data_IF_400026260839
#
_entry.id   IF_400026260839
#
_cell.length_a   1.000
_cell.length_b   1.000
_cell.length_c   1.000
_cell.angle_alpha   90.00
_cell.angle_beta   90.00
_cell.angle_gamma   90.00
#
_symmetry.space_group_name_H-M   'P 1'
#
loop_
_entity.id
_entity.type
_entity.pdbx_description
1 polymer ?
#
# COMPACT_ATOMS: atom_id res chain seq x y z
N UNK A 1 5.66 22.71 -0.77
CA UNK A 1 6.11 22.32 -1.96
C UNK A 1 4.84 20.86 -1.80
N UNK A 2 4.80 19.71 -1.16
CA UNK A 2 3.48 18.90 -0.61
C UNK A 2 2.41 19.07 -1.26
N UNK A 3 1.59 20.26 -0.99
CA UNK A 3 0.60 21.00 -1.26
C UNK A 3 0.57 21.18 -2.82
N UNK A 4 1.70 21.64 -3.56
CA UNK A 4 1.99 21.83 -4.62
C UNK A 4 1.74 20.79 -5.74
N UNK A 5 2.90 19.89 -5.44
CA UNK A 5 2.87 18.64 -5.77
C UNK A 5 1.48 17.92 -6.11
N UNK A 6 0.51 17.99 -5.40
CA UNK A 6 -0.71 17.34 -5.54
C UNK A 6 -1.18 17.61 -6.49
N UNK A 7 -1.17 19.29 -6.49
CA UNK A 7 -2.33 19.81 -7.57
C UNK A 7 -1.44 19.73 -9.30
N UNK A 8 -0.18 19.29 -9.33
CA UNK A 8 0.52 18.96 -10.31
C UNK A 8 0.76 17.60 -11.10
N UNK A 9 0.67 16.81 -9.94
CA UNK A 9 1.09 14.86 -10.24
C UNK A 9 -0.79 14.43 -10.50
N UNK A 10 -0.70 15.10 -12.07
CA UNK A 10 -2.24 14.33 -12.76
C UNK A 10 -1.87 14.46 -14.14
N UNK A 11 -2.42 13.64 -14.74
CA UNK A 11 -2.18 13.60 -16.10
C UNK A 11 -2.68 14.48 -17.22
N UNK A 12 -3.10 15.63 -16.81
CA UNK A 12 -3.68 16.67 -17.44
C UNK A 12 -2.08 17.65 -17.30
N UNK A 13 -2.14 18.15 -16.24
CA UNK A 13 -0.62 18.99 -15.58
C UNK A 13 0.80 18.33 -16.34
N UNK A 14 0.98 17.03 -16.30
CA UNK A 14 2.00 15.88 -16.42
C UNK A 14 1.98 16.26 -18.54
N UNK A 15 0.86 16.38 -18.63
CA UNK A 15 1.02 16.04 -20.36
C UNK A 15 1.26 17.38 -20.77
N UNK A 16 0.56 19.03 -19.88
CA UNK A 16 1.14 20.14 -20.52
C UNK A 16 2.12 20.66 -20.37
N UNK A 17 2.85 19.52 -19.80
CA UNK A 17 4.48 19.99 -18.95
C UNK A 17 4.94 20.85 -18.21
N UNK A 18 3.62 20.94 -17.22
CA UNK A 18 3.49 22.21 -16.26
C UNK A 18 4.28 21.16 -15.31
N UNK A 19 4.36 20.10 -14.90
CA UNK A 19 5.57 19.41 -13.82
C UNK A 19 6.81 19.45 -13.88
N UNK A 20 7.44 19.42 -15.20
CA UNK A 20 8.51 19.02 -15.49
C UNK A 20 9.10 20.72 -15.28
N UNK A 21 8.14 21.89 -15.87
CA UNK A 21 8.54 22.96 -16.12
C UNK A 21 8.79 23.59 -14.15
N UNK A 22 7.56 23.06 -13.28
CA UNK A 22 7.61 23.39 -12.14
C UNK A 22 8.85 23.01 -11.09
N UNK A 23 9.99 21.87 -11.32
CA UNK A 23 10.61 20.96 -10.97
C UNK A 23 11.87 21.89 -11.11
N UNK A 24 11.58 22.18 -12.28
CA UNK A 24 13.01 23.02 -13.01
C UNK A 24 12.90 24.60 -12.66
N UNK A 25 12.14 25.21 -12.54
CA UNK A 25 12.16 25.79 -11.91
C UNK A 25 12.53 26.44 -10.10
N UNK A 26 11.36 25.26 -9.64
CA UNK A 26 11.59 24.66 -8.37
C UNK A 26 13.18 24.58 -8.10
N UNK A 27 14.22 24.10 -8.77
CA UNK A 27 15.42 23.79 -8.44
C UNK A 27 16.43 24.46 -9.54
N UNK A 28 15.68 25.66 -9.28
CA UNK A 28 17.27 26.29 -10.25
C UNK A 28 17.49 26.11 -11.47
N UNK A 29 16.79 25.46 -11.90
CA UNK A 29 17.15 25.34 -13.67
C UNK A 29 16.68 25.87 -14.33
N UNK A 30 15.80 26.60 -14.35
CA UNK A 30 15.16 27.18 -15.35
C UNK A 30 14.81 28.20 -14.93
N UNK A 31 14.70 29.80 -15.54
CA UNK A 31 14.57 31.14 -15.21
C UNK A 31 12.58 31.23 -14.99
N UNK A 32 12.15 32.03 -13.70
CA UNK A 32 11.19 31.81 -13.50
C UNK A 32 10.53 32.63 -14.11
N UNK A 33 9.25 32.17 -14.74
CA UNK A 33 8.37 33.15 -16.05
C UNK A 33 7.12 32.84 -16.27
N UNK A 34 6.49 34.67 -15.73
CA UNK A 34 5.01 34.56 -16.05
C UNK A 34 4.82 34.55 -17.47
N UNK A 35 3.37 34.59 -17.68
CA UNK A 35 2.77 34.74 -19.17
C UNK A 35 2.69 36.61 -19.12
N UNK A 36 2.67 37.27 -18.15
CA UNK A 36 2.55 38.54 -18.51
C UNK A 36 3.19 39.24 -17.18
N UNK A 37 4.24 40.25 -16.95
CA UNK A 37 4.91 40.80 -15.46
C UNK A 37 3.87 40.89 -14.22
N UNK A 38 2.52 41.05 -14.56
CA UNK A 38 1.56 41.55 -13.30
C UNK A 38 1.27 40.31 -13.01
N UNK A 39 1.63 39.13 -13.37
CA UNK A 39 1.67 37.71 -13.09
C UNK A 39 2.79 37.37 -12.18
N UNK A 40 3.96 37.63 -12.24
CA UNK A 40 4.94 37.34 -11.79
C UNK A 40 4.76 37.30 -10.35
N UNK A 41 4.36 38.62 -10.11
CA UNK A 41 3.97 38.54 -8.17
C UNK A 41 2.78 37.49 -7.43
N UNK A 42 1.93 37.28 -8.62
CA UNK A 42 0.90 36.58 -8.67
C UNK A 42 0.93 35.43 -7.96
N UNK A 43 2.05 34.85 -9.13
CA UNK A 43 2.50 33.12 -9.00
C UNK A 43 3.96 33.15 -8.47
N UNK A 44 4.46 33.77 -8.00
CA UNK A 44 5.62 33.91 -7.10
C UNK A 44 6.15 32.68 -6.14
N UNK A 45 4.75 32.38 -6.17
CA UNK A 45 4.73 31.11 -4.99
C UNK A 45 4.86 29.42 -5.69
N UNK A 46 3.80 29.78 -6.72
CA UNK A 46 4.12 28.83 -7.84
C UNK A 46 5.10 28.85 -8.90
N UNK A 47 6.15 29.36 -8.98
CA UNK A 47 7.18 29.53 -9.86
C UNK A 47 6.50 30.07 -11.46
N UNK A 48 5.55 31.01 -11.09
CA UNK A 48 5.11 31.62 -12.47
C UNK A 48 3.84 30.62 -12.85
N UNK A 49 3.51 29.65 -12.20
CA UNK A 49 2.39 28.31 -12.82
C UNK A 49 1.50 28.67 -11.82
N UNK A 50 0.30 28.89 -13.23
CA UNK A 50 -0.89 28.30 -12.73
C UNK A 50 -1.11 26.86 -12.16
N UNK A 51 -1.61 26.55 -10.75
CA UNK A 51 -1.83 25.50 -10.26
C UNK A 51 -3.42 25.15 -9.81
N UNK A 52 -4.24 26.27 -9.47
CA UNK A 52 -5.33 26.18 -8.35
C UNK A 52 -6.13 26.76 -9.45
N UNK A 53 -7.25 26.69 -9.25
CA UNK A 53 -8.95 26.99 -9.95
C UNK A 53 -9.01 28.75 -9.46
N UNK A 54 -8.11 28.94 -8.45
CA UNK A 54 -8.31 30.23 -7.46
C UNK A 54 -7.26 31.10 -8.36
N UNK A 55 -6.10 30.76 -9.06
CA UNK A 55 -4.97 31.38 -9.96
C UNK A 55 -5.65 31.91 -11.39
N UNK A 56 -6.64 31.65 -11.62
CA UNK A 56 -7.72 32.19 -12.65
C UNK A 56 -8.08 33.35 -12.16
N UNK A 57 -8.76 33.33 -11.14
CA UNK A 57 -9.43 34.53 -10.70
C UNK A 57 -8.59 35.12 -10.33
N UNK A 58 -7.66 35.43 -9.87
CA UNK A 58 -6.12 35.87 -9.65
C UNK A 58 -5.65 36.43 -10.60
N UNK A 59 -5.42 36.03 -11.79
CA UNK A 59 -4.83 36.79 -12.81
C UNK A 59 -5.92 37.54 -13.98
N UNK A 60 -7.11 36.90 -13.72
CA UNK A 60 -8.36 38.04 -13.88
C UNK A 60 -8.32 39.41 -13.44
N UNK A 61 -8.15 39.43 -12.22
CA UNK A 61 -8.16 40.36 -11.36
C UNK A 61 -6.84 41.11 -11.39
N UNK A 62 -5.70 40.60 -11.61
CA UNK A 62 -4.85 41.84 -11.45
C UNK A 62 -4.45 41.94 -12.69
N UNK A 63 -5.07 41.28 -13.86
CA UNK A 63 -4.42 41.71 -15.45
C UNK A 63 -6.04 42.49 -15.86
N UNK A 64 -7.42 42.24 -15.88
CA UNK A 64 -8.08 42.76 -16.31
C UNK A 64 -9.09 43.62 -15.22
N UNK A 65 -8.25 43.52 -13.90
CA UNK A 65 -9.05 44.52 -12.94
C UNK A 65 -10.10 44.08 -12.56
N UNK A 66 -11.10 42.92 -12.86
CA UNK A 66 -11.87 42.68 -12.45
C UNK A 66 -12.22 42.37 -11.26
N UNK A 67 -13.39 42.07 -10.58
CA UNK A 67 -13.85 41.79 -9.12
C UNK A 67 -13.47 40.62 -8.71
N UNK A 68 -13.18 39.87 -7.69
CA UNK A 68 -13.56 38.08 -7.39
C UNK A 68 -14.77 37.37 -7.95
N UNK A 69 -15.65 37.72 -7.91
CA UNK A 69 -17.44 37.58 -8.04
C UNK A 69 -17.05 36.87 -10.16
N UNK A 70 -16.88 38.15 -10.36
CA UNK A 70 -16.24 38.04 -12.14
C UNK A 70 -15.43 37.21 -12.41
N UNK A 71 -14.70 37.41 -11.99
CA UNK A 71 -13.44 36.27 -11.84
C UNK A 71 -13.93 34.80 -11.50
N UNK A 72 -14.62 34.69 -10.52
CA UNK A 72 -15.41 33.36 -10.48
C UNK A 72 -16.30 32.94 -11.22
N UNK A 73 -17.17 33.68 -12.12
CA UNK A 73 -17.90 33.61 -13.15
C UNK A 73 -17.35 33.36 -14.52
N UNK A 74 -15.82 33.86 -14.90
CA UNK A 74 -14.94 33.60 -15.82
C UNK A 74 -14.60 32.24 -15.31
N UNK A 75 -14.00 31.86 -14.52
CA UNK A 75 -13.56 30.40 -14.05
C UNK A 75 -14.54 29.21 -14.23
N UNK A 76 -15.66 29.70 -13.92
CA UNK A 76 -16.79 28.78 -13.88
C UNK A 76 -17.30 28.18 -15.62
N UNK A 77 -17.21 29.05 -16.32
CA UNK A 77 -17.61 29.37 -17.64
C UNK A 77 -16.00 28.36 -18.60
N UNK A 78 -15.08 28.83 -18.43
CA UNK A 78 -13.67 28.34 -18.66
C UNK A 78 -13.63 26.86 -18.48
N UNK A 79 -14.08 26.41 -17.08
CA UNK A 79 -14.11 24.96 -16.66
C UNK A 79 -15.70 23.84 -17.74
N UNK A 80 -16.35 24.37 -18.13
CA UNK A 80 -17.64 23.95 -18.78
C UNK A 80 -17.39 23.84 -19.73
N UNK A 81 -16.75 24.80 -20.96
CA UNK A 81 -16.71 23.99 -22.47
C UNK A 81 -15.42 24.62 -23.35
N UNK A 82 -14.31 24.08 -22.67
CA UNK A 82 -13.29 24.33 -23.10
C UNK A 82 -13.21 25.65 -24.02
N UNK A 83 -11.85 25.96 -24.96
CA UNK A 83 -11.02 27.10 -25.05
C UNK A 83 -12.09 27.31 -26.56
N UNK A 84 -13.44 26.88 -26.94
CA UNK A 84 -13.86 27.41 -28.00
C UNK A 84 -15.23 28.01 -27.83
N UNK A 85 -15.76 28.35 -27.14
CA UNK A 85 -17.25 29.08 -27.21
C UNK A 85 -17.65 30.15 -26.25
N UNK A 86 -16.08 30.61 -25.66
CA UNK A 86 -16.41 31.96 -24.64
C UNK A 86 -16.12 33.29 -25.50
N UNK A 87 -16.53 33.68 -26.40
CA UNK A 87 -16.35 34.77 -26.90
C UNK A 87 -16.99 35.75 -26.16
N UNK A 88 -17.96 35.85 -25.32
CA UNK A 88 -18.68 37.24 -24.79
C UNK A 88 -17.71 37.15 -23.68
N UNK A 89 -17.18 36.45 -22.82
CA UNK A 89 -16.18 36.04 -21.72
C UNK A 89 -15.03 36.98 -22.04
N UNK A 90 -14.18 36.27 -23.58
CA UNK A 90 -13.15 36.77 -24.01
C UNK A 90 -13.10 38.21 -24.14
N UNK A 91 -14.32 38.90 -24.58
CA UNK A 91 -14.50 40.36 -25.04
C UNK A 91 -14.30 40.98 -24.13
N UNK A 92 -15.19 40.69 -22.65
CA UNK A 92 -15.26 41.80 -21.83
C UNK A 92 -14.17 41.35 -20.48
N UNK A 93 -13.31 40.21 -20.65
CA UNK A 93 -11.67 40.43 -20.17
C UNK A 93 -10.93 41.51 -20.78
N UNK A 94 -10.68 41.35 -22.07
CA UNK A 94 -10.03 41.82 -23.05
C UNK A 94 -10.72 43.68 -22.99
N UNK A 95 -11.94 44.24 -23.00
CA UNK A 95 -12.06 45.20 -23.28
C UNK A 95 -12.00 45.78 -21.26
N UNK A 96 -11.74 45.17 -20.36
CA UNK A 96 -11.54 45.48 -19.53
C UNK A 96 -9.92 45.89 -18.95
N UNK A 97 -9.38 44.64 -19.89
CA UNK A 97 -7.87 45.30 -19.36
C UNK A 97 -7.14 45.75 -20.90
N UNK A 98 -7.95 46.32 -21.75
CA UNK A 98 -7.47 47.59 -22.34
C UNK A 98 -7.91 48.55 -21.77
N UNK A 99 -8.75 49.12 -20.74
CA UNK A 99 -9.23 50.13 -20.05
C UNK A 99 -8.10 50.22 -19.46
N UNK A 100 -7.73 49.45 -18.81
CA UNK A 100 -6.20 49.47 -18.01
C UNK A 100 -4.95 49.56 -18.84
N UNK A 101 -5.20 50.08 -20.01
CA UNK A 101 -3.72 50.40 -20.84
C UNK A 101 -3.17 49.18 -21.00
N UNK A 102 -3.44 48.20 -20.88
CA UNK A 102 -2.63 47.24 -21.13
C UNK A 102 -3.03 46.59 -23.00
N UNK A 103 -1.89 46.69 -23.49
CA UNK A 103 -1.84 45.76 -25.06
C UNK A 103 -2.55 44.51 -25.31
N UNK A 104 -3.90 44.45 -26.42
CA UNK A 104 -4.32 43.37 -26.91
C UNK A 104 -3.64 42.23 -27.25
N UNK A 105 -2.52 41.61 -27.80
CA UNK A 105 -1.80 40.75 -27.77
C UNK A 105 -1.38 39.78 -26.34
N UNK A 106 -1.38 41.26 -25.12
CA UNK A 106 -0.81 40.58 -24.09
C UNK A 106 -2.16 39.99 -23.18
N UNK A 107 -3.23 40.35 -23.65
CA UNK A 107 -4.16 40.07 -23.08
C UNK A 107 -4.86 39.01 -23.41
N UNK A 108 -4.54 38.64 -24.97
CA UNK A 108 -4.84 37.56 -25.28
C UNK A 108 -3.92 36.31 -25.56
N UNK A 109 -2.79 36.43 -24.49
CA UNK A 109 -1.95 35.46 -24.41
C UNK A 109 -2.25 35.26 -22.91
N UNK A 110 -2.60 36.01 -22.48
CA UNK A 110 -2.78 35.82 -20.44
C UNK A 110 -4.59 35.02 -21.04
N UNK A 111 -5.39 34.89 -21.77
CA UNK A 111 -6.22 34.44 -21.70
C UNK A 111 -6.28 33.06 -21.94
N UNK A 112 -5.47 32.44 -23.45
CA UNK A 112 -5.21 31.41 -23.70
C UNK A 112 -4.51 30.76 -22.88
N UNK A 113 -3.18 31.35 -21.74
CA UNK A 113 -3.42 30.54 -20.82
C UNK A 113 -4.08 30.13 -19.67
N UNK A 114 -4.93 31.01 -19.10
CA UNK A 114 -6.10 30.60 -18.22
C UNK A 114 -7.03 29.48 -19.12
N UNK A 115 -7.50 29.56 -19.82
CA UNK A 115 -8.54 28.89 -21.28
C UNK A 115 -7.78 27.33 -21.18
N UNK A 116 -6.55 27.42 -21.59
CA UNK A 116 -5.72 26.15 -21.43
C UNK A 116 -5.79 25.60 -20.31
N UNK A 117 -5.81 26.60 -18.94
CA UNK A 117 -5.45 25.56 -17.61
C UNK A 117 -6.55 25.54 -17.00
N UNK A 118 -7.61 25.75 -17.33
CA UNK A 118 -9.24 25.76 -16.90
C UNK A 118 -9.22 24.41 -16.69
N UNK A 119 -9.49 23.87 -17.91
CA UNK A 119 -9.32 22.42 -18.24
C UNK A 119 -8.99 21.59 -17.61
N UNK A 120 -7.68 21.43 -16.47
CA UNK A 120 -6.71 21.18 -15.85
C UNK A 120 -7.28 21.91 -14.23
N UNK A 121 -7.82 22.33 -14.30
CA UNK A 121 -7.71 23.30 -12.68
C UNK A 121 -8.20 22.58 -11.51
N UNK A 122 -7.42 22.78 -10.11
CA UNK A 122 -7.19 22.48 -9.12
C UNK A 122 -8.57 22.92 -7.96
N UNK A 123 -8.57 22.50 -6.69
CA UNK A 123 -9.35 23.65 -5.79
C UNK A 123 -7.84 23.61 -5.42
N UNK A 124 -7.46 24.33 -4.37
CA UNK A 124 -6.30 24.65 -3.18
C UNK A 124 -6.91 24.49 -2.40
N UNK A 125 -7.75 24.77 -1.54
CA UNK A 125 -8.44 24.55 -0.66
C UNK A 125 -8.34 22.41 -0.52
N UNK A 126 -9.00 21.94 -1.27
CA UNK A 126 -8.88 20.48 -1.40
C UNK A 126 -6.54 19.87 -1.13
N UNK A 127 -6.13 20.69 -1.87
CA UNK A 127 -4.70 20.45 -2.16
C UNK A 127 -4.26 20.55 -1.03
N UNK A 128 -4.82 21.81 0.09
CA UNK A 128 -4.03 22.11 1.34
C UNK A 128 -4.44 20.75 2.21
N UNK A 129 -5.83 20.51 2.46
CA UNK A 129 -6.26 19.44 3.26
C UNK A 129 -5.41 18.37 2.99
N UNK A 130 -5.11 17.45 1.89
CA UNK A 130 -4.60 16.35 1.79
C UNK A 130 -3.09 16.44 1.78
N UNK A 131 -2.64 17.51 1.34
CA UNK A 131 -1.05 18.18 1.97
C UNK A 131 -0.57 17.84 3.09
N UNK A 132 -1.59 19.03 3.62
CA UNK A 132 -1.61 18.54 5.30
C UNK A 132 -1.98 16.85 5.67
N UNK A 133 -2.66 16.62 5.45
CA UNK A 133 -2.90 15.04 6.01
C UNK A 133 -1.73 13.95 5.64
N UNK A 134 -1.19 14.27 4.00
CA UNK A 134 0.05 13.40 3.85
C UNK A 134 1.20 13.75 4.58
N UNK A 135 1.55 14.87 4.96
CA UNK A 135 3.19 15.71 6.32
C UNK A 135 2.06 15.29 7.31
N UNK A 136 1.01 15.05 7.86
CA UNK A 136 0.37 14.41 9.02
C UNK A 136 1.13 12.25 9.36
N UNK A 137 0.57 12.08 7.88
CA UNK A 137 0.85 10.80 8.02
C UNK A 137 2.47 9.95 7.36
N UNK A 138 3.24 11.36 7.36
CA UNK A 138 4.44 11.17 6.92
C UNK A 138 5.28 11.77 8.49
N UNK A 139 4.63 11.98 9.38
CA UNK A 139 5.37 12.70 11.17
C UNK A 139 5.20 11.17 11.89
N UNK A 140 3.61 11.16 11.42
CA UNK A 140 3.11 9.68 12.46
C UNK A 140 4.27 8.76 12.25
N UNK A 141 4.32 7.94 10.70
CA UNK A 141 4.69 7.03 10.23
C UNK A 141 6.33 7.37 10.49
N UNK A 142 6.96 8.35 10.61
CA UNK A 142 8.51 8.53 11.01
C UNK A 142 8.74 8.25 12.47
N UNK A 143 7.89 9.10 13.13
CA UNK A 143 7.83 9.07 15.01
C UNK A 143 7.16 7.44 15.58
N UNK A 144 6.56 7.12 14.99
CA UNK A 144 5.72 5.80 16.03
C UNK A 144 5.19 4.84 14.59
N UNK A 145 6.33 4.23 13.61
CA UNK A 145 6.42 3.47 12.48
C UNK A 145 4.97 2.47 12.93
N UNK A 146 5.30 1.33 13.91
CA UNK A 146 4.84 0.24 13.94
C UNK A 146 3.32 0.64 14.49
N UNK A 147 2.81 1.95 15.35
CA UNK A 147 1.57 2.07 15.69
C UNK A 147 0.82 2.85 14.42
N UNK A 148 1.81 3.44 13.47
CA UNK A 148 0.88 3.87 12.23
C UNK A 148 0.42 2.78 11.13
N UNK A 149 1.37 1.79 10.97
CA UNK A 149 1.29 0.85 9.95
C UNK A 149 0.22 -0.22 10.74
N UNK A 150 0.19 -0.46 12.22
CA UNK A 150 -0.95 -1.43 13.30
C UNK A 150 -2.21 -0.62 12.67
N UNK A 151 -1.99 1.40 12.42
CA UNK A 151 -3.69 1.61 12.20
C UNK A 151 -3.92 1.37 10.53
N UNK A 152 -3.00 1.22 9.74
CA UNK A 152 -3.57 1.07 8.61
C UNK A 152 -3.66 -0.64 8.18
N UNK A 153 -3.13 -1.27 8.55
CA UNK A 153 -3.55 -2.56 8.59
C UNK A 153 -4.80 -2.90 8.85
N UNK A 154 -5.37 -2.30 10.26
CA UNK A 154 -6.36 -2.59 10.90
C UNK A 154 -7.70 -2.01 9.67
N UNK A 155 -7.29 -0.62 9.50
CA UNK A 155 -8.16 -0.20 8.31
C UNK A 155 -8.53 -0.35 6.91
N UNK A 156 -7.27 -1.50 6.79
CA UNK A 156 -7.37 -1.76 5.54
C UNK A 156 -6.96 -0.61 4.40
N UNK A 157 -6.13 0.59 4.82
CA UNK A 157 -5.81 1.76 4.11
C UNK A 157 -4.63 1.32 3.41
N UNK A 158 -4.67 2.63 2.46
CA UNK A 158 -3.40 2.37 1.53
C UNK A 158 -3.83 2.01 -0.11
N UNK A 159 -2.27 2.10 -0.83
CA UNK A 159 -2.43 1.50 -2.00
C UNK A 159 -2.09 0.45 -2.54
N UNK A 160 -1.18 -0.38 -1.65
CA UNK A 160 -0.66 -1.35 -1.80
C UNK A 160 -1.46 -2.60 -1.16
N UNK A 161 -1.62 -3.90 -1.46
CA UNK A 161 -2.06 -4.65 -0.64
C UNK A 161 -1.42 -4.76 0.86
N UNK A 162 -2.28 -5.43 1.46
CA UNK A 162 -1.77 -5.39 2.68
C UNK A 162 -0.28 -5.96 3.52
N UNK A 163 -0.16 -7.25 3.05
CA UNK A 163 1.07 -7.42 2.83
C UNK A 163 2.20 -6.71 2.70
N UNK A 164 2.60 -5.91 1.79
CA UNK A 164 3.70 -4.65 1.65
C UNK A 164 3.54 -3.65 2.60
N UNK A 165 2.08 -3.82 3.25
CA UNK A 165 2.49 -2.94 4.72
C UNK A 165 2.70 -3.63 5.96
N UNK A 166 3.22 -5.08 6.00
CA UNK A 166 3.51 -5.78 6.80
C UNK A 166 5.03 -5.98 6.64
N UNK A 167 5.21 -6.20 5.10
CA UNK A 167 6.23 -6.05 5.17
C UNK A 167 7.51 -4.81 5.90
N UNK A 168 6.77 -3.25 5.61
CA UNK A 168 7.64 -2.24 5.15
C UNK A 168 7.55 -1.89 7.17
N UNK A 169 6.47 -2.49 7.68
CA UNK A 169 6.12 -2.50 9.18
C UNK A 169 7.55 -3.22 9.64
N UNK A 170 8.17 -4.48 9.15
CA UNK A 170 9.28 -5.20 9.64
C UNK A 170 10.63 -4.52 9.02
N UNK A 171 10.42 -3.62 7.99
CA UNK A 171 11.74 -2.78 7.50
C UNK A 171 12.12 -1.61 8.84
N UNK A 172 11.01 -0.87 8.68
CA UNK A 172 10.67 -0.17 10.12
C UNK A 172 10.90 -0.80 11.72
N UNK A 173 11.25 -1.81 11.62
CA UNK A 173 11.80 -3.00 12.77
C UNK A 173 10.71 -2.60 14.22
N UNK A 174 9.16 -3.02 12.96
CA UNK A 174 8.74 -3.51 13.85
C UNK A 174 8.46 -5.01 13.94
N UNK A 175 8.03 -6.33 15.00
CA UNK A 175 7.82 -7.22 14.52
C UNK A 175 6.49 -7.24 14.63
N UNK A 176 6.00 -8.37 13.93
CA UNK A 176 4.82 -9.04 13.50
C UNK A 176 4.65 -10.20 14.34
N UNK A 177 3.58 -10.24 14.93
CA UNK A 177 2.71 -11.77 15.86
C UNK A 177 2.18 -12.15 15.27
N UNK A 178 1.99 -13.60 15.22
CA UNK A 178 0.73 -14.43 14.86
C UNK A 178 -0.53 -14.09 16.17
N UNK A 179 -1.69 -14.36 14.88
CA UNK A 179 -2.95 -13.99 15.88
C UNK A 179 -2.77 -15.31 16.68
N UNK A 180 -3.40 -15.25 17.67
CA UNK A 180 -3.75 -15.81 19.19
C UNK A 180 -4.86 -16.11 19.99
N UNK A 181 -5.25 -17.22 19.93
CA UNK A 181 -6.60 -17.72 20.76
C UNK A 181 -6.50 -17.54 21.94
N UNK A 182 -5.33 -17.16 22.58
CA UNK A 182 -5.30 -16.71 23.76
C UNK A 182 -5.22 -15.40 24.76
N UNK A 183 -4.95 -14.68 23.50
CA UNK A 183 -4.47 -13.11 23.62
C UNK A 183 -5.09 -12.49 22.40
N UNK A 184 -4.96 -12.38 21.85
CA UNK A 184 -5.56 -11.91 20.51
C UNK A 184 -7.25 -11.12 20.32
N UNK A 185 -6.78 -10.24 19.71
CA UNK A 185 -8.03 -9.56 19.06
C UNK A 185 -9.03 -10.19 17.63
N UNK A 186 -10.21 -9.63 17.17
CA UNK A 186 -10.59 -9.79 16.01
C UNK A 186 -9.50 -8.90 15.06
N UNK A 187 -9.24 -7.52 15.13
CA UNK A 187 -8.27 -7.01 14.32
C UNK A 187 -6.61 -6.78 14.93
N UNK A 188 -6.09 -5.85 13.97
CA UNK A 188 -5.26 -5.93 14.79
C UNK A 188 -4.51 -5.31 15.36
N UNK A 189 -3.75 -5.64 16.72
CA UNK A 189 -3.30 -4.89 17.81
C UNK A 189 -1.74 -4.42 18.15
N UNK A 190 -1.61 -3.16 18.43
CA UNK A 190 -0.44 -2.71 18.91
C UNK A 190 -0.20 -3.40 20.12
N UNK A 191 0.33 -4.53 20.29
CA UNK A 191 0.56 -4.90 21.68
C UNK A 191 1.92 -4.57 22.67
N UNK A 192 3.23 -3.97 21.93
CA UNK A 192 4.13 -2.96 22.09
C UNK A 192 4.52 -2.39 21.69
N UNK A 193 5.26 -1.58 21.86
CA UNK A 193 5.58 -0.09 20.83
C UNK A 193 6.33 -0.55 19.43
N UNK A 194 6.94 -1.40 19.63
CA UNK A 194 7.94 -1.87 18.21
C UNK A 194 6.68 -3.42 18.02
N UNK A 195 5.90 -4.13 18.41
CA UNK A 195 5.08 -5.44 18.48
C UNK A 195 3.85 -5.26 17.70
N UNK A 196 3.25 -5.38 16.67
CA UNK A 196 1.87 -5.39 16.20
C UNK A 196 1.61 -7.04 16.00
N UNK A 197 0.11 -7.48 16.93
CA UNK A 197 -0.05 -9.15 16.34
C UNK A 197 -1.39 -8.46 15.27
N UNK A 198 -1.25 -9.69 14.56
CA UNK A 198 -2.31 -10.26 13.50
C UNK A 198 -3.80 -10.44 14.23
N UNK A 199 -4.85 -9.45 13.71
CA UNK A 199 -5.93 -10.19 13.96
C UNK A 199 -6.42 -11.53 13.73
N UNK A 200 -7.64 -11.64 14.18
CA UNK A 200 -8.29 -13.19 14.22
C UNK A 200 -8.79 -13.45 12.81
N UNK A 201 -9.43 -12.13 12.62
CA UNK A 201 -9.89 -12.11 11.03
C UNK A 201 -9.81 -12.46 9.57
N UNK A 202 -8.08 -11.90 9.87
CA UNK A 202 -6.71 -11.89 8.93
C UNK A 202 -6.85 -13.67 8.65
N UNK A 203 -7.13 -14.70 9.31
CA UNK A 203 -7.00 -15.85 8.90
C UNK A 203 -7.79 -16.18 8.25
N UNK A 204 -7.70 -16.34 6.92
CA UNK A 204 -8.42 -16.83 5.93
C UNK A 204 -9.14 -18.33 5.90
N UNK A 205 -10.29 -18.01 5.66
CA UNK A 205 -11.17 -18.80 5.64
C UNK A 205 -11.98 -19.47 7.68
N UNK A 206 -11.87 -18.28 8.51
CA UNK A 206 -12.03 -18.44 9.57
C UNK A 206 -13.25 -16.93 9.69
N UNK A 207 -14.31 -18.06 9.94
CA UNK A 207 -15.96 -17.08 10.15
C UNK A 207 -15.91 -16.20 11.02
N UNK A 208 -16.78 -15.21 11.27
CA UNK A 208 -16.88 -14.03 12.32
C UNK A 208 -17.11 -15.11 13.54
N UNK A 209 -18.36 -15.61 13.11
CA UNK A 209 -19.12 -16.54 14.30
C UNK A 209 -17.89 -17.16 14.85
N UNK A 210 -17.07 -18.01 14.78
CA UNK A 210 -15.87 -18.83 14.83
C UNK A 210 -14.66 -17.66 15.81
N UNK A 211 -14.64 -16.65 15.48
CA UNK A 211 -14.04 -15.27 16.29
C UNK A 211 -14.40 -14.80 17.79
N UNK A 212 -16.02 -14.33 16.96
CA UNK A 212 -16.91 -14.11 18.17
C UNK A 212 -16.80 -15.54 19.48
N UNK A 213 -17.02 -16.77 18.89
CA UNK A 213 -16.91 -17.58 19.92
C UNK A 213 -15.33 -17.82 20.62
N UNK A 214 -14.30 -17.70 20.16
CA UNK A 214 -13.41 -17.35 20.60
C UNK A 214 -13.24 -16.62 21.87
N UNK A 215 -13.85 -15.22 21.57
CA UNK A 215 -13.08 -13.92 22.20
C UNK A 215 -14.46 -14.13 23.50
N UNK A 216 -15.77 -14.84 23.00
CA UNK A 216 -16.64 -15.18 24.10
C UNK A 216 -16.16 -16.06 25.05
N UNK A 217 -15.58 -17.13 24.78
CA UNK A 217 -14.94 -18.52 25.38
C UNK A 217 -14.14 -17.95 26.17
N UNK A 218 -13.20 -17.40 25.91
CA UNK A 218 -12.13 -16.87 26.51
C UNK A 218 -12.52 -15.91 27.49
N UNK A 219 -13.91 -14.53 27.12
CA UNK A 219 -13.76 -13.99 28.68
C UNK A 219 -14.98 -14.42 29.47
N UNK A 220 -15.55 -15.68 29.22
CA UNK A 220 -16.28 -16.60 30.12
C UNK A 220 -15.30 -17.59 30.66
N UNK A 221 -14.29 -18.28 30.40
CA UNK A 221 -13.47 -19.25 31.25
C UNK A 221 -11.93 -18.61 31.52
N UNK A 222 -11.65 -17.54 31.29
CA UNK A 222 -10.20 -17.61 31.06
C UNK A 222 -9.17 -17.91 29.77
N UNK A 223 -8.47 -18.61 29.83
CA UNK A 223 -7.28 -18.74 29.13
C UNK A 223 -7.85 -20.14 28.45
N UNK A 224 -7.14 -20.85 27.60
CA UNK A 224 -7.86 -21.82 26.87
C UNK A 224 -6.36 -22.86 27.40
N UNK A 225 -6.53 -23.91 28.08
CA UNK A 225 -5.63 -24.65 28.60
C UNK A 225 -4.52 -25.69 27.60
N UNK A 226 -5.80 -26.23 26.58
CA UNK A 226 -5.00 -27.26 25.69
C UNK A 226 -6.03 -26.74 24.30
N UNK A 227 -5.50 -27.64 23.44
CA UNK A 227 -6.35 -28.20 22.03
C UNK A 227 -7.88 -28.22 22.70
N UNK A 228 -7.95 -28.99 23.24
CA UNK A 228 -8.92 -30.24 23.85
C UNK A 228 -10.01 -29.27 24.24
N UNK A 229 -9.25 -28.57 25.32
CA UNK A 229 -10.32 -27.41 25.74
C UNK A 229 -10.84 -26.34 25.14
N UNK A 230 -9.68 -26.01 24.13
CA UNK A 230 -10.25 -25.20 22.87
C UNK A 230 -11.29 -25.55 21.78
N UNK A 231 -11.20 -27.01 21.50
CA UNK A 231 -12.17 -27.60 20.39
C UNK A 231 -13.46 -27.54 21.56
N UNK A 232 -13.46 -27.75 22.71
CA UNK A 232 -14.73 -28.23 23.24
C UNK A 232 -15.35 -26.92 23.58
N UNK A 233 -14.99 -25.70 23.88
CA UNK A 233 -15.37 -24.16 24.28
C UNK A 233 -15.89 -23.49 22.99
N UNK A 234 -15.05 -23.41 22.13
CA UNK A 234 -15.22 -22.83 20.62
C UNK A 234 -15.69 -23.67 19.68
N UNK A 235 -15.60 -24.78 19.51
CA UNK A 235 -16.10 -25.81 18.44
C UNK A 235 -16.57 -25.38 17.18
N UNK A 236 -15.00 -25.07 16.58
CA UNK A 236 -14.61 -24.12 14.92
C UNK A 236 -15.26 -25.54 14.39
N UNK A 237 -15.18 -25.32 13.21
CA UNK A 237 -14.84 -26.06 12.01
C UNK A 237 -13.52 -26.58 11.78
N UNK A 238 -13.83 -28.23 11.49
CA UNK A 238 -12.63 -28.43 11.01
C UNK A 238 -11.36 -27.90 10.14
N UNK A 239 -11.79 -26.93 9.01
CA UNK A 239 -11.10 -26.37 8.47
C UNK A 239 -10.46 -25.61 8.76
N UNK A 240 -11.44 -24.44 9.43
CA UNK A 240 -10.95 -23.05 10.31
C UNK A 240 -9.59 -23.51 11.77
N UNK A 241 -10.12 -24.92 12.39
CA UNK A 241 -9.26 -25.02 12.94
C UNK A 241 -7.94 -25.28 12.92
N UNK A 242 -7.67 -26.29 11.37
CA UNK A 242 -6.35 -26.18 10.76
C UNK A 242 -6.21 -24.93 10.11
N UNK A 243 -6.77 -23.82 9.83
CA UNK A 243 -6.18 -22.72 9.60
C UNK A 243 -5.42 -22.12 10.21
N UNK A 244 -5.94 -22.10 12.14
CA UNK A 244 -5.60 -21.41 13.21
C UNK A 244 -4.23 -22.09 13.56
N UNK A 245 -4.42 -23.25 13.47
CA UNK A 245 -2.66 -24.00 13.69
C UNK A 245 -1.72 -23.73 13.01
N UNK A 246 -2.53 -23.47 11.25
CA UNK A 246 -1.19 -23.15 10.81
C UNK A 246 -0.89 -22.00 10.62
N UNK A 247 -1.79 -21.02 10.67
CA UNK A 247 -1.42 -20.05 10.61
C UNK A 247 -0.84 -19.46 12.17
N UNK A 248 -0.36 -20.42 13.13
CA UNK A 248 0.54 -19.73 14.36
C UNK A 248 -0.51 -19.67 15.46
N UNK A 249 -2.26 -19.45 15.31
CA UNK A 249 -2.52 -18.74 16.37
C UNK A 249 -2.55 -19.60 17.74
N UNK A 250 -2.66 -21.38 17.19
CA UNK A 250 -2.54 -22.12 19.06
C UNK A 250 -0.85 -22.00 19.35
N UNK A 251 0.27 -21.09 18.86
CA UNK A 251 1.42 -21.74 19.19
C UNK A 251 2.11 -21.50 20.84
N UNK A 252 0.73 -20.55 21.08
CA UNK A 252 0.59 -20.54 23.04
C UNK A 252 0.40 -21.22 23.47
N UNK A 253 -0.21 -22.70 22.87
CA UNK A 253 0.00 -23.90 23.77
C UNK A 253 1.12 -24.65 24.09
N UNK A 254 2.71 -24.25 23.16
CA UNK A 254 3.89 -24.17 23.64
C UNK A 254 4.34 -26.15 22.92
N UNK A 255 3.06 -26.58 21.80
CA UNK A 255 3.00 -27.70 20.63
C UNK A 255 3.46 -27.19 20.21
N UNK A 256 4.11 -28.39 18.79
CA UNK A 256 4.29 -27.88 17.31
C UNK A 256 2.78 -28.11 16.31
N UNK A 257 2.90 -27.39 15.45
CA UNK A 257 2.19 -27.15 14.72
C UNK A 257 1.34 -28.38 14.09
N UNK A 258 2.40 -29.42 13.88
CA UNK A 258 2.64 -30.80 13.02
C UNK A 258 1.80 -31.78 14.66
N UNK A 259 2.33 -31.53 15.50
CA UNK A 259 1.72 -32.37 16.67
C UNK A 259 0.30 -32.23 17.00
N UNK A 260 -0.17 -30.90 17.09
CA UNK A 260 -1.78 -29.51 16.85
C UNK A 260 -2.72 -30.18 15.66
N UNK A 261 -1.96 -30.75 14.72
CA UNK A 261 -3.07 -31.07 13.53
C UNK A 261 -3.35 -32.20 13.41
N UNK A 262 -1.65 -33.32 14.15
CA UNK A 262 -2.26 -34.69 14.35
C UNK A 262 -3.03 -34.50 16.13
N UNK A 263 -3.34 -34.56 16.66
CA UNK A 263 -4.01 -33.86 18.06
C UNK A 263 -5.13 -33.28 17.31
N UNK A 264 -6.11 -32.54 16.51
CA UNK A 264 -6.82 -32.38 16.04
C UNK A 264 -7.58 -33.28 15.07
N UNK A 265 -6.76 -34.33 14.16
CA UNK A 265 -7.73 -35.72 14.03
C UNK A 265 -8.15 -36.35 14.41
N UNK A 266 -7.44 -36.66 15.52
CA UNK A 266 -7.93 -37.32 16.60
C UNK A 266 -9.05 -37.41 17.17
N UNK A 267 -9.28 -35.46 17.70
CA UNK A 267 -10.18 -34.86 18.16
C UNK A 267 -11.30 -35.34 17.53
N UNK A 268 -11.50 -35.13 16.31
CA UNK A 268 -12.49 -34.81 14.95
C UNK A 268 -13.16 -36.31 14.65
N UNK A 269 -12.46 -37.26 15.45
CA UNK A 269 -13.07 -38.45 15.53
C UNK A 269 -14.32 -38.95 15.85
N UNK A 270 -15.01 -39.27 15.76
CA UNK A 270 -16.18 -40.03 16.59
C UNK A 270 -16.26 -39.86 17.80
N UNK A 271 -15.17 -41.15 17.75
CA UNK A 271 -14.78 -41.25 19.45
C UNK A 271 -14.46 -40.08 20.15
N UNK A 272 -13.24 -39.10 19.67
CA UNK A 272 -12.64 -37.88 20.01
C UNK A 272 -14.21 -36.96 20.25
N UNK A 273 -14.91 -36.80 19.57
CA UNK A 273 -15.89 -35.66 19.52
C UNK A 273 -16.87 -36.06 20.47
N UNK A 274 -16.89 -37.12 20.99
CA UNK A 274 -17.58 -37.72 22.31
C UNK A 274 -16.68 -37.29 23.45
N UNK A 275 -15.62 -37.31 23.51
CA UNK A 275 -15.24 -37.20 24.49
C UNK A 275 -14.90 -35.57 24.76
N UNK A 276 -14.93 -34.55 23.92
CA UNK A 276 -15.61 -33.39 23.84
C UNK A 276 -16.57 -32.85 24.09
N UNK A 277 -17.64 -33.90 23.83
CA UNK A 277 -18.66 -33.36 24.34
C UNK A 277 -19.19 -33.27 26.06
N UNK A 278 -18.53 -34.68 26.51
CA UNK A 278 -18.28 -34.88 27.95
C UNK A 278 -17.93 -34.13 28.46
N UNK A 279 -16.62 -33.57 28.29
CA UNK A 279 -16.05 -32.24 28.41
C UNK A 279 -16.72 -30.20 28.74
N UNK A 280 -17.40 -30.74 27.54
CA UNK A 280 -18.15 -29.28 27.42
C UNK A 280 -19.22 -29.26 28.31
N UNK A 281 -20.41 -30.55 28.87
CA UNK A 281 -21.19 -30.97 29.29
C UNK A 281 -20.91 -30.82 31.10
N UNK A 282 -19.88 -30.62 31.73
CA UNK A 282 -19.47 -30.48 33.22
C UNK A 282 -20.13 -32.04 33.56
N UNK A 283 -20.28 -32.80 33.41
CA UNK A 283 -21.38 -33.92 33.56
C UNK A 283 -19.89 -34.51 34.43
N UNK A 284 -19.39 -34.46 35.61
CA UNK A 284 -18.73 -35.45 36.29
C UNK A 284 -19.43 -36.45 37.18
N UNK A 285 -19.72 -37.42 36.07
CA UNK A 285 -20.39 -38.82 36.99
C UNK A 285 -19.14 -39.51 37.90
N UNK A 286 -19.32 -38.69 39.40
CA UNK A 286 -18.39 -38.62 40.52
C UNK A 286 -18.41 -40.10 40.94
N UNK A 287 -18.92 -40.47 40.66
CA UNK A 287 -18.90 -42.24 41.21
C UNK A 287 -18.07 -43.29 40.34
N UNK A 288 -17.71 -42.92 38.74
CA UNK A 288 -16.64 -43.75 37.75
C UNK A 288 -15.63 -42.74 37.49
N UNK A 289 -15.52 -41.59 37.89
CA UNK A 289 -14.41 -40.69 36.93
C UNK A 289 -13.15 -41.32 36.36
N UNK A 290 -12.83 -41.98 37.64
CA UNK A 290 -11.30 -42.92 37.68
C UNK A 290 -11.57 -44.10 36.57
N UNK A 291 -12.62 -44.47 36.30
CA UNK A 291 -12.87 -46.06 35.96
C UNK A 291 -13.05 -45.54 34.23
N UNK A 292 -13.61 -44.29 34.46
CA UNK A 292 -14.17 -44.07 32.99
C UNK A 292 -12.99 -42.99 32.06
N UNK A 293 -12.10 -43.10 33.11
CA UNK A 293 -10.94 -41.71 32.51
C UNK A 293 -10.29 -42.10 30.86
N UNK A 294 -10.67 -41.44 30.05
CA UNK A 294 -9.59 -41.68 28.84
C UNK A 294 -8.65 -41.89 29.44
N UNK A 295 -8.21 -43.21 28.81
CA UNK A 295 -6.65 -43.32 28.58
C UNK A 295 -5.43 -42.06 27.97
N UNK A 296 -5.07 -41.83 28.72
CA UNK A 296 -4.05 -40.23 28.09
C UNK A 296 -3.68 -40.65 26.55
N UNK A 297 -4.25 -40.28 25.58
CA UNK A 297 -3.60 -40.69 24.29
C UNK A 297 -2.31 -40.12 24.17
N UNK A 298 -1.12 -41.12 23.88
CA UNK A 298 0.24 -40.58 23.43
C UNK A 298 0.34 -40.01 21.93
N UNK A 299 0.49 -38.86 22.30
CA UNK A 299 0.64 -37.98 20.97
C UNK A 299 2.71 -38.52 20.56
N UNK A 300 2.84 -38.58 19.13
CA UNK A 300 4.12 -38.51 18.89
C UNK A 300 4.33 -37.36 18.88
N UNK A 301 5.64 -37.35 19.53
CA UNK A 301 6.64 -35.67 19.50
C UNK A 301 6.79 -35.56 18.06
N UNK A 302 6.65 -34.42 17.28
CA UNK A 302 6.67 -34.21 15.76
C UNK A 302 7.37 -33.47 15.98
N UNK A 303 8.74 -32.89 15.06
CA UNK A 303 9.38 -32.04 14.84
C UNK A 303 8.39 -30.60 14.61
N UNK A 304 8.35 -29.60 14.48
CA UNK A 304 8.10 -28.44 14.04
C UNK A 304 8.26 -27.84 12.43
N UNK A 305 7.83 -27.65 11.67
CA UNK A 305 7.64 -27.31 10.24
C UNK A 305 9.11 -26.74 9.92
N UNK A 306 9.60 -26.52 9.02
CA UNK A 306 10.93 -25.52 8.32
C UNK A 306 10.08 -24.54 8.02
N UNK A 307 11.24 -23.53 8.14
CA UNK A 307 10.80 -22.02 7.70
C UNK A 307 9.74 -22.09 6.68
N UNK A 308 10.46 -22.76 5.57
CA UNK A 308 10.01 -22.31 4.08
C UNK A 308 8.46 -22.92 4.32
N UNK A 309 8.37 -24.15 4.68
CA UNK A 309 6.72 -24.32 4.62
C UNK A 309 5.84 -23.55 5.97
N UNK A 310 6.50 -22.98 6.97
CA UNK A 310 5.89 -22.05 7.64
C UNK A 310 5.63 -21.03 7.01
N UNK A 311 6.40 -20.07 6.56
CA UNK A 311 6.08 -19.15 5.36
C UNK A 311 5.21 -19.12 4.16
N UNK A 312 5.18 -20.36 3.83
CA UNK A 312 4.19 -20.78 2.60
C UNK A 312 2.58 -21.05 3.32
N UNK A 313 2.76 -21.54 4.30
CA UNK A 313 1.04 -20.99 5.32
C UNK A 313 0.81 -20.00 5.32
N UNK A 314 1.52 -19.43 6.21
CA UNK A 314 1.33 -17.58 6.37
C UNK A 314 0.91 -16.77 4.90
N UNK A 315 2.00 -17.15 4.00
CA UNK A 315 1.20 -16.63 2.83
C UNK A 315 -0.08 -16.91 2.42
N UNK A 316 -0.12 -17.71 2.42
CA UNK A 316 -1.45 -18.34 2.32
C UNK A 316 -2.94 -18.01 2.81
N UNK A 317 -2.61 -18.34 4.48
CA UNK A 317 -3.54 -18.17 5.12
C UNK A 317 -3.38 -16.77 5.75
N UNK A 318 -2.20 -15.20 5.79
CA UNK A 318 -2.26 -14.38 6.13
C UNK A 318 -2.32 -13.38 5.48
N UNK A 319 -1.72 -13.98 4.28
CA UNK A 319 -1.29 -13.14 2.88
C UNK A 319 0.10 -12.46 2.69
N UNK A 320 0.69 -12.75 4.33
CA UNK A 320 2.12 -12.27 4.35
C UNK A 320 3.05 -13.30 5.20
N UNK A 321 4.13 -13.18 5.38
CA UNK A 321 4.78 -13.72 6.26
C UNK A 321 5.35 -13.08 7.51
N UNK A 322 5.09 -13.77 8.74
CA UNK A 322 5.48 -13.07 9.78
C UNK A 322 7.18 -13.06 10.15
N UNK A 323 7.70 -13.87 10.09
CA UNK A 323 9.28 -13.51 10.22
C UNK A 323 9.98 -12.45 8.69
N UNK A 324 10.74 -13.40 8.19
CA UNK A 324 11.90 -13.19 6.66
C UNK A 324 10.84 -12.83 5.85
N UNK A 325 11.32 -11.91 4.86
CA UNK A 325 10.47 -12.07 3.57
C UNK A 325 10.56 -13.32 2.99
N UNK A 326 9.76 -14.09 2.20
CA UNK A 326 9.60 -15.00 1.30
C UNK A 326 10.82 -15.11 0.06
N UNK A 327 11.39 -13.83 -0.22
CA UNK A 327 12.37 -13.79 -1.15
C UNK A 327 13.38 -14.40 -0.38
N UNK A 328 13.76 -13.80 1.18
CA UNK A 328 15.37 -14.36 1.64
C UNK A 328 14.84 -15.95 2.24
N UNK A 329 14.00 -16.09 2.33
CA UNK A 329 13.63 -17.82 2.65
C UNK A 329 14.22 -18.57 1.53
N UNK A 330 13.70 -18.45 0.46
CA UNK A 330 13.78 -18.77 -1.03
C UNK A 330 15.09 -18.72 -1.67
N UNK A 331 16.25 -17.60 -1.37
CA UNK A 331 17.49 -17.64 -0.77
C UNK A 331 18.37 -18.63 0.02
N UNK A 332 17.69 -18.65 1.25
CA UNK A 332 18.56 -19.38 2.13
C UNK A 332 18.42 -21.00 1.73
N UNK A 333 17.38 -21.72 1.02
CA UNK A 333 16.61 -22.57 1.03
C UNK A 333 17.75 -22.82 -0.41
N UNK A 334 17.61 -22.29 -1.27
CA UNK A 334 18.75 -22.46 -2.71
C UNK A 334 17.76 -22.69 -3.55
N UNK A 335 16.46 -22.61 -3.31
CA UNK A 335 15.01 -22.67 -4.06
C UNK A 335 15.61 -21.27 -5.41
N UNK A 336 15.89 -20.47 -5.37
CA UNK A 336 16.40 -19.26 -6.26
C UNK A 336 17.68 -19.75 -7.38
N UNK A 337 17.67 -18.90 -8.30
CA UNK A 337 19.03 -19.56 -8.93
C UNK A 337 19.91 -18.46 -8.81
N UNK A 338 21.08 -18.98 -8.86
CA UNK A 338 21.90 -17.81 -8.44
C UNK A 338 22.37 -16.68 -9.60
N UNK A 339 21.88 -15.69 -9.26
CA UNK A 339 22.25 -14.34 -10.39
C UNK A 339 23.09 -13.38 -10.12
N UNK A 340 24.03 -13.25 -11.01
CA UNK A 340 25.00 -12.81 -11.00
C UNK A 340 24.65 -11.35 -10.77
N UNK A 341 25.35 -10.26 -10.38
CA UNK A 341 24.76 -9.15 -10.09
C UNK A 341 23.33 -8.94 -9.62
N UNK A 342 22.93 -9.55 -8.58
CA UNK A 342 21.97 -9.54 -7.86
C UNK A 342 22.04 -8.39 -6.66
N UNK A 343 21.06 -7.27 -6.49
CA UNK A 343 21.35 -6.21 -6.07
C UNK A 343 20.04 -6.05 -5.65
N UNK A 344 19.96 -5.92 -3.86
CA UNK A 344 18.87 -5.69 -3.08
C UNK A 344 18.52 -3.90 -3.28
N UNK A 345 17.44 -4.57 -3.09
CA UNK A 345 15.73 -3.41 -3.62
C UNK A 345 16.43 -1.80 -2.92
N UNK A 346 16.79 -2.07 -1.27
CA UNK A 346 17.03 -0.99 -0.99
C UNK A 346 18.29 -0.46 -0.76
N UNK A 347 19.45 -1.31 -1.71
CA UNK A 347 20.52 -0.60 -2.05
C UNK A 347 20.90 0.13 -3.71
N UNK A 348 19.82 -0.34 -4.06
CA UNK A 348 20.05 0.36 -5.81
C UNK A 348 20.41 1.48 -5.81
N UNK A 349 20.13 2.53 -5.09
CA UNK A 349 21.05 4.13 -4.94
C UNK A 349 22.46 4.37 -5.11
N UNK A 350 23.20 2.76 -4.81
CA UNK A 350 24.44 2.96 -4.49
C UNK A 350 24.95 2.55 -5.81
N UNK A 351 24.21 2.03 -6.72
CA UNK A 351 24.50 1.53 -8.37
C UNK A 351 23.72 1.84 -9.79
N UNK A 352 23.88 3.41 -9.55
CA UNK A 352 22.84 3.99 -10.11
C UNK A 352 23.93 4.30 -11.81
N UNK A 353 23.25 3.95 -12.96
CA UNK A 353 23.71 3.85 -14.05
C UNK A 353 24.49 2.27 -14.11
N UNK A 354 24.74 1.61 -13.60
CA UNK A 354 24.72 0.22 -13.80
C UNK A 354 23.66 -0.23 -14.20
N UNK A 355 24.53 -1.35 -14.44
CA UNK A 355 23.64 -2.78 -15.02
C UNK A 355 23.36 -4.17 -14.11
N UNK A 356 21.88 -4.08 -13.05
CA UNK A 356 22.14 -5.01 -12.10
C UNK A 356 20.74 -5.94 -12.89
N UNK A 357 20.57 -6.86 -11.63
CA UNK A 357 19.87 -7.75 -11.67
C UNK A 357 18.62 -7.53 -10.63
N UNK A 358 17.58 -7.46 -10.13
CA UNK A 358 16.84 -7.55 -8.92
C UNK A 358 15.75 -9.31 -8.66
N UNK A 359 15.75 -9.33 -7.69
CA UNK A 359 15.20 -10.36 -7.36
C UNK A 359 13.94 -10.16 -5.88
N UNK A 360 12.43 -9.98 -6.67
CA UNK A 360 11.74 -9.93 -5.60
C UNK A 360 10.27 -10.52 -6.43
N UNK A 361 9.58 -10.33 -5.09
CA UNK A 361 7.59 -10.16 -5.26
C UNK A 361 7.05 -9.19 -6.36
N UNK A 362 6.40 -9.19 -7.26
CA UNK A 362 5.45 -8.55 -7.53
C UNK A 362 4.66 -7.48 -7.00
N UNK A 363 4.70 -6.46 -6.82
CA UNK A 363 3.41 -6.24 -5.65
C UNK A 363 2.13 -4.97 -6.17
N UNK A 364 3.07 -4.41 -7.23
CA UNK A 364 1.66 -3.46 -8.14
C UNK A 364 2.32 -3.78 -9.67
N UNK A 365 1.26 -3.54 -10.54
CA UNK A 365 1.51 -3.54 -12.24
C UNK A 365 0.38 -2.55 -12.57
N UNK A 366 0.69 -1.65 -13.18
CA UNK A 366 0.34 -0.60 -13.92
C UNK A 366 1.07 -0.28 -15.46
N UNK A 367 -0.01 -0.84 -16.26
CA UNK A 367 -0.41 -0.59 -17.93
C UNK A 367 -0.09 0.85 -18.25
N UNK A 368 0.53 1.12 -19.11
CA UNK A 368 0.31 2.17 -19.98
C UNK A 368 0.16 2.61 -21.48
N UNK A 369 -0.37 3.11 -22.02
CA UNK A 369 -0.11 3.17 -23.59
C UNK A 369 0.06 4.18 -24.31
N UNK A 370 1.34 4.39 -24.79
CA UNK A 370 2.13 5.25 -25.23
C UNK A 370 1.63 5.29 -27.13
N UNK A 371 2.11 6.37 -27.80
CA UNK A 371 2.39 6.14 -29.27
C UNK A 371 2.95 5.08 -29.83
N UNK A 372 4.03 4.60 -29.37
CA UNK A 372 4.83 3.38 -29.23
C UNK A 372 5.25 2.35 -28.98
N UNK A 373 3.44 1.72 -28.24
CA UNK A 373 3.28 0.87 -27.95
C UNK A 373 2.92 1.05 -26.31
N UNK A 374 2.54 -0.51 -25.60
CA UNK A 374 2.25 -0.52 -24.51
C UNK A 374 3.08 -1.20 -23.49
N UNK A 375 3.59 0.27 -22.06
CA UNK A 375 4.89 0.08 -21.22
C UNK A 375 3.82 -1.01 -20.04
N UNK A 376 5.05 -1.14 -19.39
CA UNK A 376 4.39 -1.69 -18.26
C UNK A 376 5.02 -1.07 -16.99
N UNK A 377 4.65 -0.38 -15.44
CA UNK A 377 5.48 -0.42 -14.75
C UNK A 377 5.09 -1.85 -13.65
N UNK A 378 6.14 -2.39 -12.98
CA UNK A 378 5.97 -3.30 -11.79
C UNK A 378 6.69 -2.72 -10.82
N UNK A 379 6.00 -2.49 -9.98
CA UNK A 379 6.57 -2.44 -8.50
C UNK A 379 7.04 -4.07 -8.23
N UNK A 380 8.56 -4.08 -8.08
CA UNK A 380 9.31 -5.10 -7.49
C UNK A 380 9.27 -4.79 -6.31
N UNK A 381 9.62 -6.24 -5.04
CA UNK A 381 9.93 -6.07 -3.16
C UNK A 381 10.53 -7.01 -3.04
N UNK A 382 11.87 -6.96 -2.56
CA UNK A 382 12.30 -8.06 -1.55
C UNK A 382 12.19 -7.52 0.20
N UNK A 383 13.11 -8.07 0.72
CA UNK A 383 13.06 -7.70 2.38
C UNK A 383 13.61 -6.37 2.66
N UNK A 384 14.35 -5.97 1.82
CA UNK A 384 15.10 -4.88 2.09
C UNK A 384 14.35 -3.40 1.46
N UNK A 385 13.42 -3.50 0.57
CA UNK A 385 12.70 -2.53 -0.30
C UNK A 385 11.82 -2.92 -1.14
N UNK A 386 11.30 -1.41 -1.73
CA UNK A 386 10.68 -1.78 -3.06
C UNK A 386 11.24 -1.07 -4.35
N UNK A 387 11.11 -1.12 -5.50
CA UNK A 387 11.59 -0.59 -6.65
C UNK A 387 10.58 -0.81 -7.94
N UNK A 388 10.47 0.70 -8.21
CA UNK A 388 9.46 0.99 -10.14
C UNK A 388 10.82 -0.20 -10.78
N UNK A 389 10.10 -1.18 -11.31
CA UNK A 389 10.88 -1.60 -13.03
C UNK A 389 9.93 -1.13 -13.81
N UNK A 390 10.66 -0.45 -14.89
CA UNK A 390 10.08 -0.01 -16.12
C UNK A 390 9.98 -0.53 -17.28
N UNK A 391 9.24 -1.33 -18.26
CA UNK A 391 9.55 -2.10 -19.27
C UNK A 391 8.68 -1.26 -20.06
N UNK A 392 9.62 -0.81 -20.87
CA UNK A 392 9.15 0.09 -22.69
C UNK A 392 8.49 -0.66 -23.59
N UNK A 393 7.86 -0.10 -24.71
CA UNK A 393 7.20 -1.52 -25.10
C UNK A 393 8.07 -1.71 -25.96
N UNK A 394 9.15 -2.09 -26.15
CA UNK A 394 9.99 -2.74 -26.92
C UNK A 394 10.31 -4.21 -26.10
N UNK A 395 10.63 -3.92 -25.18
CA UNK A 395 11.05 -4.45 -24.01
C UNK A 395 9.63 -5.61 -23.29
N UNK A 396 8.59 -4.65 -23.26
CA UNK A 396 7.43 -5.36 -22.53
C UNK A 396 7.17 -6.41 -23.40
N UNK A 397 6.88 -6.54 -25.01
CA UNK A 397 6.77 -7.38 -26.24
C UNK A 397 7.26 -8.54 -25.62
N UNK A 398 9.02 -8.67 -25.55
CA UNK A 398 9.78 -9.72 -25.83
C UNK A 398 9.38 -10.28 -24.58
N UNK A 399 9.31 -9.53 -23.18
CA UNK A 399 9.42 -10.58 -21.75
C UNK A 399 8.35 -10.11 -21.00
N UNK A 400 7.47 -9.18 -21.32
CA UNK A 400 6.18 -8.78 -20.06
C UNK A 400 5.28 -10.04 -19.81
N UNK A 401 5.28 -11.15 -21.28
CA UNK A 401 4.40 -12.70 -20.93
C UNK A 401 4.90 -13.47 -19.44
N UNK A 402 6.42 -12.97 -19.56
CA UNK A 402 7.26 -13.72 -18.07
C UNK A 402 6.73 -13.34 -16.80
N UNK A 403 6.34 -12.07 -16.72
CA UNK A 403 5.39 -11.38 -15.35
C UNK A 403 3.98 -12.03 -15.62
N UNK A 404 4.20 -13.26 -14.80
CA UNK A 404 2.17 -13.84 -14.68
C UNK A 404 2.76 -13.72 -13.01
N UNK A 405 1.06 -13.95 -12.39
CA UNK A 405 1.42 -13.83 -11.00
C UNK A 405 2.13 -12.79 -10.17
N UNK A 406 2.69 -13.20 -9.00
CA UNK A 406 3.48 -12.26 -8.11
C UNK A 406 4.82 -12.41 -8.39
N UNK A 407 5.34 -13.85 -9.16
CA UNK A 407 6.63 -13.99 -8.90
C UNK A 407 7.01 -15.03 -8.05
N UNK A 408 8.49 -15.09 -7.41
CA UNK A 408 9.49 -14.61 -7.51
C UNK A 408 9.55 -13.82 -9.05
N UNK A 409 10.21 -12.58 -9.34
CA UNK A 409 11.09 -12.69 -10.58
C UNK A 409 12.21 -12.10 -10.78
N UNK A 410 12.99 -12.41 -11.38
CA UNK A 410 14.19 -12.12 -11.60
C UNK A 410 14.33 -11.25 -12.96
N UNK A 411 14.79 -9.88 -12.18
CA UNK A 411 14.26 -8.55 -13.38
C UNK A 411 15.87 -7.98 -13.67
N UNK A 412 16.26 -7.90 -14.61
CA UNK A 412 17.61 -7.02 -14.96
C UNK A 412 17.64 -5.87 -15.76
N UNK A 413 18.23 -4.95 -15.45
CA UNK A 413 17.81 -3.67 -15.90
C UNK A 413 19.46 -2.58 -15.60
N UNK A 414 18.85 -1.00 -15.99
CA UNK A 414 19.48 -0.89 -15.57
C UNK A 414 19.35 0.31 -14.26
N UNK A 415 19.49 0.82 -13.58
CA UNK A 415 19.50 1.77 -12.31
C UNK A 415 19.65 3.07 -12.68
N UNK A 416 18.25 3.34 -13.01
CA UNK A 416 18.03 5.31 -13.07
C UNK A 416 17.75 6.05 -11.91
N UNK A 417 18.25 7.26 -11.99
CA UNK A 417 18.08 8.36 -11.01
C UNK A 417 16.98 9.62 -11.40
N UNK A 418 16.13 9.54 -11.66
CA UNK A 418 15.54 10.65 -12.30
C UNK A 418 14.63 11.61 -10.49
N UNK A 419 15.22 12.84 -10.94
CA UNK A 419 14.66 13.95 -10.01
C UNK A 419 14.50 13.16 -8.61
N UNK A 420 15.63 12.56 -8.54
CA UNK A 420 16.18 12.60 -7.03
C UNK A 420 15.13 11.02 -6.65
N UNK A 421 14.54 10.21 -7.51
CA UNK A 421 13.79 9.05 -7.37
C UNK A 421 14.49 7.74 -7.97
N UNK A 422 14.46 6.72 -7.10
CA UNK A 422 15.51 5.38 -8.08
C UNK A 422 14.23 4.66 -8.43
N UNK A 423 14.74 4.36 -9.96
CA UNK A 423 14.20 2.99 -10.76
C UNK A 423 14.85 2.20 -11.30
N UNK A 424 14.34 1.36 -12.04
CA UNK A 424 15.09 0.14 -12.50
C UNK A 424 14.40 -0.07 -13.95
N UNK A 425 15.38 0.69 -15.23
CA UNK A 425 15.07 0.54 -16.59
C UNK A 425 14.97 -1.14 -17.12
N UNK A 426 14.48 -1.62 -17.18
CA UNK A 426 14.15 -3.19 -17.35
C UNK A 426 14.86 -3.43 -18.97
N UNK A 427 15.53 -4.64 -18.67
CA UNK A 427 16.21 -4.94 -20.14
C UNK A 427 15.60 -6.34 -20.36
N UNK A 428 15.52 -7.38 -19.01
CA UNK A 428 15.30 -8.62 -19.37
C UNK A 428 14.36 -8.98 -17.76
N UNK A 429 13.51 -9.88 -17.97
CA UNK A 429 12.68 -10.68 -16.96
C UNK A 429 13.42 -11.96 -17.55
N UNK A 430 13.41 -12.99 -16.18
CA UNK A 430 13.70 -14.13 -15.69
C UNK A 430 13.15 -14.83 -14.87
#
# INVERSE_FOLDING_TARGET
RVIQAIALVRPGPAAAGMKDAFVRRARGLEPVTAAHPLLEQVFADTFGIMLYQEDVIRAAMAVAGLDATTGDGLRRQLGKRGAGDDRGEFDRFVVAGLRRGLPRPALEQVWNEMARFAGYSFCKAHAVTYGRLAYRCVYLKSRWPAAFLAAMLRNEAGYFAPGVYAEEAKRLGAELLAPCVQNGDVEYELVAPTAIRVGLQVVRGLGERTVQAILSARRAGGAFRSLDDFLARVRPARDEAENLILAGALDAFGVTRPELLWRLQVAMTPKGQAVLSRAASGVRDALFADALAPRPVEYPALPEFDEGRRTADELHLLGFALGCHPVDVLWRRGELPKVTGCVPCGKLDEHVGERVAVCGFAVAFRGHRTETGQMLFVTIEDGTGIVEATLFPKVYQQCGGALQGRGPFVVRGVVEERLGGIGLRVVAVG
#
